data_IF_167923313495
#
_entry.id   IF_167923313495
#
_cell.length_a   1.000
_cell.length_b   1.000
_cell.length_c   1.000
_cell.angle_alpha   90.00
_cell.angle_beta   90.00
_cell.angle_gamma   90.00
#
_symmetry.space_group_name_H-M   'P 1'
#
loop_
_entity.id
_entity.type
_entity.pdbx_description
1 polymer ?
#
# COMPACT_ATOMS: atom_id res chain seq x y z
N UNK A 1 9.02 0.99 -28.81
CA UNK A 1 9.51 -0.42 -29.25
C UNK A 1 10.84 -0.81 -28.69
N UNK A 2 10.30 -1.39 -27.20
CA UNK A 2 11.67 -1.78 -26.60
C UNK A 2 11.86 -3.13 -26.45
N UNK A 3 12.89 -3.96 -26.68
CA UNK A 3 13.56 -5.37 -26.59
C UNK A 3 13.17 -5.98 -25.45
N UNK A 4 12.12 -7.08 -26.36
CA UNK A 4 11.94 -7.78 -25.41
C UNK A 4 13.01 -9.06 -24.51
N UNK A 5 14.18 -8.90 -24.54
CA UNK A 5 15.18 -9.95 -24.31
C UNK A 5 16.23 -9.19 -22.87
N UNK A 6 15.74 -7.69 -22.57
CA UNK A 6 16.08 -7.43 -21.46
C UNK A 6 15.06 -7.78 -19.98
N UNK A 7 15.06 -9.23 -19.54
CA UNK A 7 13.94 -10.24 -18.79
C UNK A 7 13.97 -9.33 -17.22
N UNK A 8 13.16 -8.20 -16.47
CA UNK A 8 13.07 -8.60 -15.27
C UNK A 8 12.21 -9.11 -14.55
N UNK A 9 11.51 -9.53 -15.44
CA UNK A 9 10.61 -10.80 -14.80
C UNK A 9 9.02 -9.96 -14.63
N UNK A 10 8.75 -8.62 -15.20
CA UNK A 10 7.73 -8.22 -15.26
C UNK A 10 6.49 -8.23 -16.70
N UNK A 11 5.20 -8.94 -16.35
CA UNK A 11 4.78 -8.84 -17.67
C UNK A 11 3.62 -7.08 -17.82
N UNK A 12 3.67 -6.90 -19.44
CA UNK A 12 2.88 -6.22 -19.92
C UNK A 12 1.85 -6.04 -20.49
N UNK A 13 0.98 -5.20 -20.68
CA UNK A 13 -0.50 -5.33 -21.27
C UNK A 13 -0.51 -4.67 -22.51
N UNK A 14 -0.92 -4.78 -23.58
CA UNK A 14 -1.03 -5.06 -24.96
C UNK A 14 -0.55 -3.36 -25.09
N UNK A 15 -1.05 -2.64 -24.17
CA UNK A 15 -1.08 -0.91 -24.27
C UNK A 15 0.69 -0.46 -23.40
N UNK A 16 1.14 -1.71 -22.94
CA UNK A 16 2.66 -1.45 -23.06
C UNK A 16 2.78 -0.92 -21.14
N UNK A 17 1.69 -1.04 -20.13
CA UNK A 17 1.68 -0.74 -19.36
C UNK A 17 2.34 -2.24 -18.58
N UNK A 18 2.80 -1.65 -17.09
CA UNK A 18 3.03 -3.15 -16.30
C UNK A 18 2.21 -3.29 -15.41
N UNK A 19 1.70 -4.47 -15.78
CA UNK A 19 0.36 -5.21 -15.65
C UNK A 19 0.51 -5.97 -14.37
N UNK A 20 1.28 -5.33 -13.22
CA UNK A 20 1.64 -5.86 -11.69
C UNK A 20 0.52 -6.84 -11.45
N UNK A 21 -0.77 -6.97 -11.74
CA UNK A 21 -2.34 -7.48 -11.33
C UNK A 21 -2.82 -7.83 -12.26
N UNK A 22 -2.25 -8.76 -13.10
CA UNK A 22 -3.64 -9.96 -13.76
C UNK A 22 -4.13 -10.74 -12.04
N UNK A 23 -4.40 -10.04 -11.39
CA UNK A 23 -5.57 -11.10 -10.35
C UNK A 23 -5.96 -11.90 -10.74
N UNK A 24 -5.70 -12.84 -10.81
CA UNK A 24 -5.90 -14.55 -11.02
C UNK A 24 -6.41 -14.90 -9.44
N UNK A 25 -6.18 -14.27 -8.09
CA UNK A 25 -6.26 -14.72 -6.75
C UNK A 25 -7.74 -14.67 -6.51
N UNK A 26 -8.77 -13.57 -7.19
CA UNK A 26 -10.10 -13.45 -6.44
C UNK A 26 -10.86 -13.35 -6.99
N UNK A 27 -10.37 -14.41 -8.43
CA UNK A 27 -11.60 -14.81 -9.57
C UNK A 27 -11.86 -15.83 -8.74
N UNK A 28 -13.43 -16.03 -9.02
CA UNK A 28 -14.31 -17.14 -9.36
C UNK A 28 -14.32 -18.05 -10.18
N UNK A 29 -13.71 -19.08 -10.28
CA UNK A 29 -13.24 -20.03 -11.47
C UNK A 29 -14.40 -20.95 -11.47
N UNK A 30 -15.76 -20.80 -11.95
CA UNK A 30 -16.71 -22.27 -12.24
C UNK A 30 -16.79 -23.55 -12.80
N UNK A 31 -15.40 -23.72 -13.13
CA UNK A 31 -14.91 -24.96 -13.64
C UNK A 31 -13.98 -25.80 -12.48
N UNK A 32 -14.03 -24.89 -11.59
CA UNK A 32 -13.28 -25.72 -10.33
C UNK A 32 -13.60 -25.54 -9.41
N UNK A 33 -14.44 -24.08 -8.69
CA UNK A 33 -15.18 -23.33 -7.38
C UNK A 33 -16.05 -24.63 -7.34
N UNK A 34 -16.76 -25.42 -7.06
CA UNK A 34 -17.81 -25.54 -7.14
C UNK A 34 -19.21 -25.64 -5.63
N UNK A 35 -18.13 -24.68 -4.80
CA UNK A 35 -18.26 -24.85 -3.41
C UNK A 35 -17.76 -23.79 -2.94
N UNK A 36 -18.41 -22.81 -2.10
CA UNK A 36 -17.65 -21.22 -1.36
C UNK A 36 -16.12 -21.93 -0.72
N UNK A 37 -16.72 -23.03 -0.03
CA UNK A 37 -15.46 -23.68 0.64
C UNK A 37 -14.35 -23.99 -0.07
N UNK A 38 -14.43 -24.44 -1.52
CA UNK A 38 -13.42 -24.96 -2.28
C UNK A 38 -12.80 -23.50 -2.62
N UNK A 39 -13.33 -22.61 -3.27
CA UNK A 39 -13.27 -21.17 -3.43
C UNK A 39 -12.16 -20.56 -2.24
N UNK A 40 -12.85 -20.57 -1.11
CA UNK A 40 -11.87 -19.95 0.11
C UNK A 40 -10.60 -20.87 0.13
N UNK A 41 -10.66 -22.17 0.18
CA UNK A 41 -9.20 -23.05 0.38
C UNK A 41 -8.29 -22.40 -0.94
N UNK A 42 -9.00 -22.22 -1.90
CA UNK A 42 -7.92 -22.50 -3.46
C UNK A 42 -7.19 -20.71 -2.97
N UNK A 43 -8.24 -19.65 -2.44
CA UNK A 43 -7.23 -18.28 -2.15
C UNK A 43 -6.70 -18.73 -1.01
N UNK A 44 -6.86 -19.13 -0.05
CA UNK A 44 -6.15 -19.51 1.57
C UNK A 44 -4.46 -19.87 0.80
N UNK A 45 -4.67 -21.22 0.05
CA UNK A 45 -3.75 -21.98 -0.34
C UNK A 45 -2.76 -21.35 -1.19
N UNK A 46 -3.27 -19.98 -2.39
CA UNK A 46 -2.57 -19.24 -3.05
C UNK A 46 -2.14 -18.11 -2.02
N UNK A 47 -2.83 -17.55 -1.15
CA UNK A 47 -2.21 -16.43 -0.71
C UNK A 47 -0.66 -17.00 0.39
N UNK A 48 -1.14 -18.50 1.06
CA UNK A 48 0.10 -18.71 1.84
C UNK A 48 1.41 -19.05 0.79
N UNK A 49 1.01 -19.41 -0.51
CA UNK A 49 2.08 -19.64 -1.12
C UNK A 49 2.46 -18.48 -1.88
N UNK A 50 1.90 -17.04 -2.15
CA UNK A 50 2.68 -16.09 -2.48
C UNK A 50 3.36 -15.28 -1.06
N UNK A 51 2.80 -15.62 0.00
CA UNK A 51 3.54 -15.29 1.61
C UNK A 51 4.86 -15.99 1.19
N UNK A 52 4.48 -17.17 1.32
CA UNK A 52 6.08 -18.04 1.29
C UNK A 52 7.37 -17.61 0.02
N UNK A 53 6.49 -17.46 -0.90
CA UNK A 53 7.51 -17.00 -2.05
C UNK A 53 7.85 -15.96 -2.06
N UNK A 54 7.07 -14.66 -1.53
CA UNK A 54 7.46 -13.51 -0.98
C UNK A 54 8.75 -13.46 0.54
N UNK A 55 8.14 -14.44 1.49
CA UNK A 55 9.26 -14.63 2.38
C UNK A 55 10.43 -15.48 1.71
N UNK A 56 10.49 -16.02 0.88
CA UNK A 56 12.03 -16.98 -0.19
C UNK A 56 12.64 -16.09 -0.49
N UNK A 57 12.00 -14.70 -1.19
CA UNK A 57 12.83 -13.68 -1.69
C UNK A 57 13.62 -12.57 -0.70
N UNK A 58 15.15 -13.61 -0.86
CA UNK A 58 16.28 -12.83 -0.45
C UNK A 58 16.19 -11.79 -1.95
N UNK A 59 16.92 -10.66 -1.87
CA UNK A 59 17.35 -9.85 -2.72
C UNK A 59 19.03 -9.65 -2.64
N UNK A 60 19.49 -9.65 -4.01
CA UNK A 60 21.05 -9.22 -4.14
C UNK A 60 22.13 -9.34 -3.03
N UNK A 61 21.35 -8.61 -1.72
CA UNK A 61 22.38 -8.10 -0.98
C UNK A 61 22.13 -8.99 0.36
N UNK A 62 21.00 -10.17 0.55
CA UNK A 62 20.80 -10.82 1.39
C UNK A 62 19.87 -10.24 2.45
N UNK A 63 19.34 -8.87 1.83
CA UNK A 63 17.62 -8.54 2.55
C UNK A 63 16.79 -9.57 2.21
N UNK A 64 16.28 -10.15 3.33
CA UNK A 64 15.06 -11.05 3.27
C UNK A 64 13.92 -9.55 3.31
N UNK A 65 13.10 -9.65 2.66
CA UNK A 65 11.60 -8.88 3.15
C UNK A 65 11.47 -9.51 4.50
N UNK A 66 11.51 -8.31 5.52
CA UNK A 66 11.53 -8.62 6.84
C UNK A 66 10.06 -8.96 6.94
N UNK A 67 8.87 -9.75 7.72
CA UNK A 67 7.50 -10.18 7.39
C UNK A 67 6.95 -9.24 8.47
N UNK A 68 7.17 -7.53 8.31
CA UNK A 68 6.26 -6.96 8.61
C UNK A 68 6.54 -5.90 7.68
N UNK A 69 6.79 -5.55 6.15
CA UNK A 69 6.13 -4.66 5.33
C UNK A 69 4.49 -4.81 5.26
N UNK A 70 3.67 -4.46 6.43
CA UNK A 70 2.28 -4.79 6.40
C UNK A 70 1.60 -3.79 5.09
N UNK A 71 1.95 -4.40 3.81
CA UNK A 71 1.15 -3.54 2.86
C UNK A 71 -0.03 -3.54 3.02
N UNK A 72 -1.07 -2.43 4.17
CA UNK A 72 -1.93 -1.97 4.61
C UNK A 72 -2.56 -0.80 3.94
N UNK A 73 -3.26 -0.86 3.55
CA UNK A 73 -3.91 0.15 2.98
C UNK A 73 -5.06 0.53 3.96
N UNK A 74 -4.63 2.17 4.14
CA UNK A 74 -5.05 2.68 5.16
C UNK A 74 -7.10 2.97 4.94
N UNK A 75 -7.26 3.24 3.53
CA UNK A 75 -8.51 3.39 3.36
C UNK A 75 -9.32 2.65 3.48
N UNK A 76 -9.11 0.98 3.61
CA UNK A 76 -10.19 -0.27 4.17
C UNK A 76 -10.82 0.18 5.69
N UNK A 77 -9.87 1.07 6.40
CA UNK A 77 -10.29 1.84 7.74
C UNK A 77 -12.08 2.17 7.62
N UNK A 78 -12.11 2.78 6.58
CA UNK A 78 -13.10 3.75 6.43
C UNK A 78 -14.46 2.61 6.20
N UNK A 79 -14.13 1.68 5.45
CA UNK A 79 -15.57 0.60 5.09
C UNK A 79 -15.37 -0.59 6.39
N UNK A 80 -14.12 -1.15 7.09
CA UNK A 80 -14.10 -2.21 7.83
C UNK A 80 -14.20 -1.59 9.34
N UNK A 81 -14.08 -0.19 9.35
CA UNK A 81 -14.10 -0.27 11.54
C UNK A 81 -15.32 -0.08 11.49
N UNK A 82 -16.67 0.15 10.76
CA UNK A 82 -18.08 -0.70 11.51
C UNK A 82 -18.78 -1.79 11.33
N UNK A 83 -17.53 -2.52 10.44
CA UNK A 83 -18.18 -4.40 10.23
C UNK A 83 -17.08 -5.30 11.13
N UNK A 84 -16.18 -4.74 11.35
CA UNK A 84 -15.34 -5.12 12.24
C UNK A 84 -15.44 -5.54 13.56
N UNK A 85 -16.00 -5.05 14.50
CA UNK A 85 -16.36 -4.80 15.48
C UNK A 85 -17.64 -6.00 15.61
N UNK A 86 -18.51 -6.08 14.20
CA UNK A 86 -19.48 -6.64 14.36
C UNK A 86 -18.73 -8.12 14.14
N UNK A 87 -18.25 -8.72 12.90
CA UNK A 87 -17.85 -9.90 12.65
C UNK A 87 -16.46 -10.38 13.98
N UNK A 88 -15.91 -9.87 14.25
CA UNK A 88 -14.78 -10.84 15.07
C UNK A 88 -15.14 -10.25 17.27
N UNK A 89 -15.97 -8.81 17.05
CA UNK A 89 -16.11 -8.55 18.30
C UNK A 89 -15.26 -7.40 18.52
N UNK A 90 -15.61 -6.35 19.21
CA UNK A 90 -15.14 -5.36 19.90
C UNK A 90 -13.68 -5.77 20.21
N UNK A 91 -13.42 -6.88 21.52
CA UNK A 91 -12.07 -6.60 21.87
C UNK A 91 -10.96 -7.49 21.22
N UNK A 92 -11.26 -7.65 19.90
CA UNK A 92 -10.48 -8.55 18.82
C UNK A 92 -10.00 -7.56 17.94
N UNK A 93 -11.13 -6.66 17.27
CA UNK A 93 -11.10 -5.75 16.36
C UNK A 93 -10.01 -4.39 16.95
N UNK A 94 -10.12 -4.24 18.43
CA UNK A 94 -9.37 -3.63 19.01
C UNK A 94 -7.93 -3.61 19.18
N UNK A 95 -7.96 -5.17 19.29
CA UNK A 95 -6.44 -5.48 19.45
C UNK A 95 -5.36 -6.15 18.27
N UNK A 96 -6.40 -6.66 17.10
CA UNK A 96 -5.26 -7.00 16.30
C UNK A 96 -6.68 -6.39 14.94
N UNK A 97 -6.77 -5.22 14.79
CA UNK A 97 -6.83 -4.51 13.36
C UNK A 97 -6.19 -3.28 13.28
N UNK A 98 -5.56 -3.55 11.90
CA UNK A 98 -4.50 -2.09 11.50
C UNK A 98 -3.76 -1.66 12.05
N UNK A 99 -2.83 -2.05 13.08
CA UNK A 99 -1.88 -2.19 14.00
C UNK A 99 -0.61 -1.02 13.56
N UNK A 100 -1.05 0.06 12.84
CA UNK A 100 -0.14 0.78 11.93
C UNK A 100 1.03 1.17 13.00
N UNK A 101 0.88 1.68 14.09
CA UNK A 101 1.55 2.70 15.00
C UNK A 101 2.36 1.37 15.70
N UNK A 102 1.56 0.18 16.18
CA UNK A 102 2.22 -0.95 16.93
C UNK A 102 3.44 -1.89 16.33
N UNK A 103 2.95 -1.60 14.55
CA UNK A 103 3.96 -1.98 14.02
C UNK A 103 5.28 -1.64 13.84
N UNK A 104 5.53 -0.01 13.48
CA UNK A 104 6.28 1.03 13.72
C UNK A 104 7.14 1.20 15.05
N UNK A 105 6.16 0.81 15.97
CA UNK A 105 6.54 0.79 17.80
C UNK A 105 7.35 -0.30 17.73
N UNK A 106 7.13 -1.35 17.01
CA UNK A 106 8.02 -2.73 17.16
C UNK A 106 9.48 -2.66 16.38
N UNK A 107 9.38 -1.83 15.51
CA UNK A 107 10.85 -1.48 14.42
C UNK A 107 10.30 -2.07 13.11
N UNK A 108 9.24 -2.02 13.01
CA UNK A 108 8.83 -2.75 11.37
C UNK A 108 9.25 -0.92 10.53
N UNK A 109 9.08 -1.69 9.36
CA UNK A 109 9.23 -0.52 8.18
C UNK A 109 7.68 -0.94 7.58
N UNK A 110 7.17 0.27 7.56
CA UNK A 110 5.53 0.56 6.92
C UNK A 110 5.78 0.37 5.37
N UNK A 111 4.53 -0.29 4.44
CA UNK A 111 4.60 0.23 3.53
C UNK A 111 2.87 0.37 3.17
N UNK A 112 2.50 1.66 2.28
CA UNK A 112 0.90 1.47 1.94
C UNK A 112 1.14 1.51 1.06
N UNK A 113 -0.88 0.66 0.12
CA UNK A 113 -0.77 0.65 -0.41
C UNK A 113 -2.48 1.00 -0.90
N UNK A 114 -3.10 1.18 -2.05
CA UNK A 114 -4.43 1.14 -2.57
C UNK A 114 -5.62 0.62 -2.13
N UNK A 115 -4.83 -1.02 -2.77
CA UNK A 115 -5.89 -1.94 -2.78
C UNK A 115 -7.10 -1.15 -4.37
N UNK A 116 -6.58 -0.63 -5.13
CA UNK A 116 -6.95 0.00 -6.37
C UNK A 116 -7.92 -1.62 -6.88
N UNK A 117 -8.53 -2.24 -7.53
CA UNK A 117 -9.91 -1.25 -7.45
C UNK A 117 -10.87 -1.56 -6.58
N UNK A 118 -10.58 -2.09 -5.25
CA UNK A 118 -10.61 -2.17 -4.17
C UNK A 118 -11.33 -1.15 -3.20
N UNK A 119 -10.35 -0.68 -2.63
CA UNK A 119 -10.28 1.34 -1.98
C UNK A 119 -9.63 2.08 -3.15
N UNK A 120 -10.33 3.29 -2.86
CA UNK A 120 -9.89 4.51 -3.98
C UNK A 120 -8.36 4.45 -3.96
N UNK A 121 -7.62 4.74 -5.50
CA UNK A 121 -6.23 5.10 -5.84
C UNK A 121 -5.81 6.56 -4.80
N UNK A 122 -6.12 7.17 -4.74
CA UNK A 122 -5.50 8.58 -4.05
C UNK A 122 -4.73 8.28 -3.15
N UNK A 123 -3.40 7.84 -3.10
CA UNK A 123 -2.83 8.21 -2.10
C UNK A 123 -2.80 9.68 -0.96
N UNK A 124 -2.94 10.34 -1.21
CA UNK A 124 -3.25 12.13 -0.28
C UNK A 124 -4.51 11.84 0.83
N UNK A 125 -5.91 11.20 0.28
CA UNK A 125 -6.79 10.27 0.59
C UNK A 125 -6.42 9.37 1.90
N UNK A 126 -5.44 8.56 0.98
CA UNK A 126 -5.57 7.10 2.07
C UNK A 126 -3.96 7.67 3.60
N UNK A 127 -3.43 8.54 3.29
CA UNK A 127 -2.43 8.58 4.05
C UNK A 127 -3.55 9.78 4.91
N UNK A 128 -4.21 10.74 4.62
CA UNK A 128 -5.56 11.32 5.51
C UNK A 128 -6.24 9.99 6.53
N UNK A 129 -6.46 9.31 5.60
CA UNK A 129 -7.00 8.71 6.61
C UNK A 129 -6.06 7.96 7.48
N UNK A 130 -5.02 7.51 7.17
CA UNK A 130 -3.99 6.68 8.41
C UNK A 130 -3.60 7.50 9.47
N UNK A 131 -3.82 8.83 9.39
CA UNK A 131 -3.24 9.82 10.27
C UNK A 131 -4.62 10.15 11.18
N UNK A 132 -5.78 10.31 10.68
CA UNK A 132 -7.15 10.66 11.00
C UNK A 132 -8.10 9.58 12.00
N UNK A 133 -8.02 8.29 11.23
CA UNK A 133 -8.60 7.26 11.33
C UNK A 133 -9.95 6.97 11.39
N UNK A 134 -10.68 8.24 11.14
CA UNK A 134 -12.22 8.61 11.11
C UNK A 134 -12.73 7.74 10.14
N UNK A 135 -13.92 6.81 10.12
CA UNK A 135 -14.42 6.61 9.34
C UNK A 135 -15.22 7.20 8.82
N UNK A 136 -16.15 7.47 7.52
CA UNK A 136 -17.42 8.15 7.31
C UNK A 136 -18.70 8.08 8.58
N UNK A 137 -19.18 8.87 8.90
CA UNK A 137 -20.43 8.85 9.82
C UNK A 137 -20.01 9.00 11.33
N UNK A 138 -18.77 8.78 11.39
CA UNK A 138 -18.41 8.93 12.51
C UNK A 138 -17.42 10.07 12.94
N UNK A 139 -17.47 10.45 14.48
CA UNK A 139 -16.99 11.99 15.10
C UNK A 139 -15.23 11.43 15.48
N UNK A 140 -15.59 10.30 15.79
CA UNK A 140 -14.14 10.14 16.58
C UNK A 140 -13.30 8.65 15.35
N UNK A 141 -12.07 8.87 15.96
CA UNK A 141 -11.29 7.72 15.50
C UNK A 141 -11.49 6.17 15.51
N UNK A 142 -11.51 5.52 15.06
CA UNK A 142 -11.47 3.97 15.14
C UNK A 142 -10.03 3.96 15.73
N UNK A 143 -9.82 3.20 16.89
CA UNK A 143 -8.42 2.46 17.62
C UNK A 143 -7.78 3.97 17.04
N UNK A 144 -7.84 4.77 18.03
CA UNK A 144 -6.83 6.23 17.60
C UNK A 144 -5.49 6.22 18.15
N UNK A 145 -5.20 4.98 18.88
CA UNK A 145 -3.70 4.87 19.58
C UNK A 145 -3.06 4.14 18.22
N UNK A 146 -3.77 3.62 17.22
CA UNK A 146 -2.97 2.76 15.75
C UNK A 146 -3.00 4.43 14.63
N UNK A 147 -3.02 5.55 14.90
CA UNK A 147 -2.69 6.69 14.33
C UNK A 147 -1.22 6.95 14.04
N UNK A 148 -0.75 6.90 12.64
CA UNK A 148 0.23 7.35 12.19
C UNK A 148 0.80 8.58 12.58
N UNK A 149 1.91 9.26 12.70
CA UNK A 149 2.31 10.53 12.22
C UNK A 149 2.23 10.82 10.75
N UNK A 150 2.20 12.07 10.12
CA UNK A 150 2.34 12.27 8.98
C UNK A 150 3.72 11.87 8.35
N UNK A 151 4.76 12.19 8.69
CA UNK A 151 5.73 12.00 8.23
C UNK A 151 5.74 10.08 8.27
N UNK A 152 5.30 9.65 9.15
CA UNK A 152 5.30 7.88 8.94
C UNK A 152 4.14 7.45 7.93
N UNK A 153 3.56 7.81 7.22
CA UNK A 153 2.62 7.71 6.50
C UNK A 153 3.08 8.52 5.24
N UNK A 154 4.01 9.16 5.14
CA UNK A 154 4.58 9.60 4.22
C UNK A 154 5.54 8.94 3.32
N UNK A 155 6.34 8.46 4.67
CA UNK A 155 7.57 7.29 4.12
C UNK A 155 6.82 5.42 4.14
N UNK A 156 6.19 5.77 4.15
CA UNK A 156 5.25 4.37 4.21
C UNK A 156 4.75 4.76 2.71
N UNK A 157 4.22 5.52 2.48
CA UNK A 157 3.54 5.57 0.80
C UNK A 157 5.04 5.89 -0.40
N UNK A 158 5.59 6.09 0.10
CA UNK A 158 7.58 6.40 -0.31
C UNK A 158 8.45 5.16 -0.58
N UNK A 159 9.03 5.85 0.27
CA UNK A 159 10.75 5.01 0.93
C UNK A 159 10.21 3.73 1.42
N UNK A 160 9.24 3.73 2.17
CA UNK A 160 8.71 2.40 2.64
C UNK A 160 8.10 1.06 1.50
N UNK A 161 7.46 1.92 0.67
CA UNK A 161 6.69 1.00 -0.63
C UNK A 161 7.86 0.94 -1.27
N UNK A 162 8.86 1.71 -2.11
CA UNK A 162 10.55 1.23 -2.79
C UNK A 162 10.91 0.38 -1.98
N UNK A 163 11.28 0.27 -0.94
CA UNK A 163 11.82 -0.60 0.31
C UNK A 163 10.94 -2.24 0.00
N UNK A 164 9.74 -2.01 -0.05
CA UNK A 164 8.84 -3.21 0.15
C UNK A 164 9.05 -4.16 -1.44
N UNK A 165 9.41 -3.20 -2.40
CA UNK A 165 9.88 -3.55 -3.93
C UNK A 165 11.28 -4.01 -4.21
N UNK A 166 11.98 -3.36 -2.95
CA UNK A 166 13.63 -3.57 -3.15
C UNK A 166 13.55 -2.24 -4.14
N UNK A 167 13.58 -1.59 -4.30
CA UNK A 167 13.74 -0.23 -5.11
C UNK A 167 14.08 0.24 -4.68
N UNK A 168 14.67 0.83 -3.29
CA UNK A 168 14.81 1.66 -2.69
C UNK A 168 16.17 2.31 -2.76
N UNK A 169 17.02 1.91 -3.70
CA UNK A 169 18.09 2.30 -3.89
C UNK A 169 17.92 3.02 -5.18
N UNK A 170 17.01 2.90 -5.24
CA UNK A 170 16.74 3.63 -6.80
C UNK A 170 15.25 4.54 -6.76
N UNK A 171 14.45 4.42 -5.79
CA UNK A 171 13.32 5.27 -6.12
C UNK A 171 12.62 5.75 -4.37
N UNK A 172 11.10 6.27 -4.23
CA UNK A 172 11.16 6.36 -2.91
C UNK A 172 11.49 7.06 -1.91
N UNK A 173 12.62 8.42 -2.38
CA UNK A 173 13.34 9.42 -1.75
C UNK A 173 13.84 10.43 -2.77
N UNK A 174 14.30 11.90 -2.48
CA UNK A 174 14.76 12.87 -3.33
C UNK A 174 16.09 13.08 -2.60
N UNK A 175 17.02 12.21 -3.55
CA UNK A 175 18.25 11.92 -2.64
C UNK A 175 19.53 11.80 -3.99
N UNK A 176 20.25 12.05 -3.79
CA UNK A 176 21.14 11.92 -5.58
C UNK A 176 21.65 10.35 -5.45
N UNK A 177 21.75 10.15 -6.78
CA UNK A 177 21.48 8.57 -7.13
C UNK A 177 20.48 8.38 -7.50
N UNK A 178 19.17 8.75 -6.94
CA UNK A 178 18.10 8.00 -7.21
C UNK A 178 16.83 8.72 -8.29
N UNK A 179 16.20 8.31 -8.95
CA UNK A 179 15.32 8.58 -9.81
C UNK A 179 14.82 10.16 -9.64
N UNK A 180 14.55 11.21 -9.95
CA UNK A 180 13.59 12.25 -9.85
C UNK A 180 12.23 12.30 -10.18
N UNK A 181 11.70 11.15 -9.45
CA UNK A 181 10.09 10.97 -9.34
C UNK A 181 9.73 11.97 -8.10
N UNK A 182 8.36 12.93 -8.52
CA UNK A 182 8.11 13.78 -7.34
C UNK A 182 6.82 14.06 -7.93
N UNK A 183 5.99 14.95 -6.82
CA UNK A 183 4.83 15.59 -7.28
C UNK A 183 5.34 16.85 -6.50
N UNK A 184 4.02 18.06 -6.96
CA UNK A 184 4.33 19.48 -6.76
C UNK A 184 2.67 19.43 -6.37
N UNK A 185 2.46 19.43 -4.74
CA UNK A 185 1.36 19.62 -3.70
C UNK A 185 0.84 21.43 -3.75
N UNK A 186 -0.13 21.91 -4.12
CA UNK A 186 -0.61 23.00 -3.93
C UNK A 186 -0.46 23.68 -2.28
N UNK A 187 0.48 23.57 -1.62
CA UNK A 187 0.91 24.32 -0.49
C UNK A 187 2.04 25.38 -0.41
N UNK A 188 1.74 26.17 0.19
CA UNK A 188 2.81 27.22 0.65
C UNK A 188 3.89 26.87 1.39
N UNK A 189 4.11 25.70 2.87
CA UNK A 189 4.31 25.50 3.76
C UNK A 189 4.26 23.93 4.00
N UNK A 190 5.36 23.73 4.77
CA UNK A 190 5.17 22.70 5.79
C UNK A 190 3.80 22.42 6.38
N UNK A 191 3.84 23.24 7.57
CA UNK A 191 3.16 23.64 8.56
C UNK A 191 1.03 23.70 7.79
N UNK A 192 1.12 24.33 6.57
CA UNK A 192 -0.08 24.52 6.20
C UNK A 192 -0.15 22.78 5.70
N UNK A 193 0.70 22.07 5.10
CA UNK A 193 -0.14 20.46 4.26
C UNK A 193 -0.18 20.02 5.30
N UNK A 194 0.74 20.16 6.86
CA UNK A 194 0.07 19.05 7.99
C UNK A 194 -1.36 19.33 8.72
N UNK A 195 -1.44 20.44 8.39
CA UNK A 195 -2.83 21.25 8.85
C UNK A 195 -3.94 20.19 7.98
N UNK A 196 -3.97 20.70 6.01
CA UNK A 196 -4.52 20.52 5.77
C UNK A 196 -4.09 19.49 4.48
N UNK A 197 -3.86 18.45 4.54
CA UNK A 197 -3.35 17.47 3.00
C UNK A 197 -4.06 17.76 1.90
N UNK A 198 -3.66 18.56 1.07
CA UNK A 198 -4.54 18.77 -0.73
C UNK A 198 -5.14 17.47 -0.96
N UNK A 199 -6.19 17.27 -1.75
CA UNK A 199 -7.18 16.95 -2.33
C UNK A 199 -6.80 16.50 -4.11
N UNK A 200 -5.53 16.99 -4.27
CA UNK A 200 -4.78 17.42 -5.69
C UNK A 200 -3.45 17.43 -5.89
N UNK A 201 -2.81 17.06 -6.56
CA UNK A 201 -1.47 17.18 -7.04
C UNK A 201 -1.64 18.70 -8.27
N UNK A 202 -0.80 19.11 -8.10
CA UNK A 202 -0.49 20.30 -9.22
C UNK A 202 0.66 20.16 -10.66
N UNK A 203 1.27 18.92 -10.47
CA UNK A 203 1.99 18.29 -11.17
C UNK A 203 2.56 17.48 -10.98
N UNK A 204 2.92 15.91 -11.81
CA UNK A 204 4.11 15.22 -11.62
C UNK A 204 5.16 14.91 -12.35
N UNK A 205 6.50 14.72 -11.52
CA UNK A 205 7.22 14.42 -12.25
C UNK A 205 7.67 12.42 -12.18
N UNK A 206 8.20 12.50 -13.90
CA UNK A 206 8.79 10.78 -14.13
C UNK A 206 10.46 11.27 -14.39
N UNK A 207 11.26 10.89 -13.52
CA UNK A 207 12.76 10.40 -13.88
C UNK A 207 12.89 11.84 -14.40
N UNK A 208 12.86 12.91 -13.54
CA UNK A 208 13.30 14.66 -13.65
C UNK A 208 12.30 15.29 -14.85
N UNK A 209 11.29 14.33 -15.25
CA UNK A 209 10.28 15.13 -16.98
C UNK A 209 9.09 15.29 -16.16
N UNK A 210 8.28 16.63 -16.31
CA UNK A 210 6.70 16.63 -16.37
C UNK A 210 6.05 15.60 -16.50
N UNK A 211 5.46 15.04 -16.64
CA UNK A 211 4.60 14.26 -16.94
C UNK A 211 3.39 13.98 -16.67
N UNK A 212 2.67 15.19 -15.79
CA UNK A 212 1.06 15.55 -15.55
C UNK A 212 1.48 17.16 -14.57
N UNK A 213 0.23 17.27 -15.77
CA UNK A 213 -0.03 19.04 -14.96
C UNK A 213 -0.69 18.67 -13.78
#
# INVERSE_FOLDING_TARGET
MADPYLDYGLSYDEQGFVCILDSTFFDINPRIDHTVEEYVERILDTLVKAIEEQLGTVDHEGRVCPILLSLVNPDHILDDASSAEKKIGKARAQKGSYLFRSLLTGGAKLAFGSDWPVADIDPLRSIKTAITRIPPGQETAWIPSERVELDDALNAYTIGAAYACFLDNELGSLSPGKYADFIVLPSSSWEEFKKNIPSSVSATYVSGLQAYP
#
